data_IF_616116284066
#
_entry.id   IF_616116284066
#
_cell.length_a   1.000
_cell.length_b   1.000
_cell.length_c   1.000
_cell.angle_alpha   90.00
_cell.angle_beta   90.00
_cell.angle_gamma   90.00
#
_symmetry.space_group_name_H-M   'P 1'
#
loop_
_entity.id
_entity.type
_entity.pdbx_description
1 polymer ?
#
# COMPACT_ATOMS: atom_id res chain seq x y z
N UNK A 1 17.06 8.54 -3.72
CA UNK A 1 16.56 7.68 -5.11
C UNK A 1 15.48 7.62 -5.02
N UNK A 2 14.83 7.70 -6.65
CA UNK A 2 13.36 7.97 -6.88
C UNK A 2 13.38 6.68 -7.19
N UNK A 3 12.19 6.06 -7.13
CA UNK A 3 11.79 4.33 -7.68
C UNK A 3 10.81 4.89 -8.82
N UNK A 4 11.08 6.22 -9.57
CA UNK A 4 10.39 5.78 -10.68
C UNK A 4 10.92 5.14 -12.21
N UNK A 5 11.90 4.32 -12.17
CA UNK A 5 11.94 4.46 -13.55
C UNK A 5 12.47 2.22 -13.22
N UNK A 6 11.55 1.71 -12.26
CA UNK A 6 11.21 0.18 -11.91
C UNK A 6 10.51 -0.39 -13.04
N UNK A 7 9.61 0.21 -14.33
CA UNK A 7 8.79 -0.35 -15.00
C UNK A 7 9.30 -0.14 -16.50
N UNK A 8 10.98 -0.24 -16.75
CA UNK A 8 11.52 0.19 -17.89
C UNK A 8 11.97 -0.78 -18.69
N UNK A 9 11.08 -2.16 -18.23
CA UNK A 9 11.50 -3.88 -18.87
C UNK A 9 10.73 -3.80 -19.68
N UNK A 10 9.56 -3.18 -20.27
CA UNK A 10 8.45 -3.49 -20.80
C UNK A 10 8.00 -2.59 -21.66
N UNK A 11 8.23 -2.18 -22.74
CA UNK A 11 7.42 -0.90 -23.84
C UNK A 11 5.98 -0.83 -23.09
N UNK A 12 5.49 -0.14 -22.73
CA UNK A 12 4.42 0.34 -22.23
C UNK A 12 3.35 1.13 -23.59
N UNK A 13 2.80 0.03 -24.39
CA UNK A 13 1.93 0.50 -25.10
C UNK A 13 1.31 2.41 -25.30
N UNK A 14 1.17 3.04 -26.12
CA UNK A 14 0.73 4.52 -26.58
C UNK A 14 -0.73 4.51 -25.40
N UNK A 15 -0.74 5.47 -24.68
CA UNK A 15 -1.81 5.79 -24.06
C UNK A 15 -3.21 5.52 -24.73
N UNK A 16 -3.52 5.38 -26.46
CA UNK A 16 -4.48 5.50 -27.03
C UNK A 16 -5.07 3.94 -27.20
N UNK A 17 -3.62 3.28 -27.66
CA UNK A 17 -3.89 1.93 -27.09
C UNK A 17 -4.42 1.24 -26.65
N UNK A 18 -3.97 1.63 -25.09
CA UNK A 18 -4.42 1.02 -23.61
C UNK A 18 -5.75 1.32 -23.97
N UNK A 19 -6.13 2.36 -23.94
CA UNK A 19 -7.78 2.80 -23.71
C UNK A 19 -8.68 1.77 -24.91
N UNK A 20 -7.93 2.00 -26.44
CA UNK A 20 -8.49 1.07 -27.31
C UNK A 20 -9.19 -0.32 -26.69
N UNK A 21 -7.87 -0.77 -26.15
CA UNK A 21 -7.67 -2.37 -25.45
C UNK A 21 -8.86 -2.16 -24.32
N UNK A 22 -8.72 -1.50 -23.53
CA UNK A 22 -9.73 -1.83 -22.36
C UNK A 22 -11.51 -1.29 -22.72
N UNK A 23 -11.17 -0.38 -24.13
CA UNK A 23 -12.29 -0.63 -24.47
C UNK A 23 -13.48 -2.03 -25.55
N UNK A 24 -12.18 -2.36 -26.40
CA UNK A 24 -12.84 -3.58 -26.98
C UNK A 24 -12.70 -4.65 -25.82
N UNK A 25 -11.85 -4.97 -24.61
CA UNK A 25 -12.33 -5.93 -23.53
C UNK A 25 -13.75 -5.80 -23.09
N UNK A 26 -14.09 -4.12 -22.55
CA UNK A 26 -14.96 -4.28 -22.11
C UNK A 26 -16.14 -4.34 -23.05
N UNK A 27 -16.63 -4.20 -24.21
CA UNK A 27 -17.09 -4.56 -25.26
C UNK A 27 -17.68 -6.18 -25.33
N UNK A 28 -16.68 -6.96 -25.33
CA UNK A 28 -16.05 -8.39 -25.69
C UNK A 28 -17.22 -9.10 -24.32
N UNK A 29 -16.82 -8.51 -23.00
CA UNK A 29 -17.66 -8.95 -21.93
C UNK A 29 -19.17 -8.28 -21.86
N UNK A 30 -19.24 -7.49 -22.41
CA UNK A 30 -20.86 -6.80 -22.21
C UNK A 30 -21.42 -8.14 -23.20
N UNK A 31 -21.09 -7.76 -24.44
CA UNK A 31 -21.42 -9.66 -25.52
C UNK A 31 -21.44 -10.59 -24.89
N UNK A 32 -20.75 -10.90 -24.11
CA UNK A 32 -20.87 -12.04 -23.52
C UNK A 32 -21.35 -12.23 -22.37
N UNK A 33 -21.99 -11.41 -21.55
CA UNK A 33 -22.97 -11.16 -20.73
C UNK A 33 -24.32 -11.33 -21.31
N UNK A 34 -24.40 -10.02 -22.56
CA UNK A 34 -25.65 -10.81 -23.14
C UNK A 34 -26.36 -12.22 -23.45
N UNK A 35 -25.30 -12.85 -23.66
CA UNK A 35 -24.92 -13.86 -24.10
C UNK A 35 -25.30 -15.00 -23.20
N UNK A 36 -25.25 -14.53 -21.89
CA UNK A 36 -25.49 -15.52 -20.38
C UNK A 36 -26.98 -15.35 -20.37
N UNK A 37 -27.60 -14.03 -20.67
CA UNK A 37 -28.78 -13.40 -20.02
C UNK A 37 -29.93 -14.40 -21.08
N UNK A 38 -29.58 -14.52 -22.42
CA UNK A 38 -30.27 -15.04 -23.27
C UNK A 38 -30.20 -16.64 -22.70
N UNK A 39 -29.36 -17.10 -22.64
CA UNK A 39 -29.17 -18.67 -22.24
C UNK A 39 -29.84 -18.70 -20.81
N UNK A 40 -29.92 -17.76 -19.72
CA UNK A 40 -30.34 -18.20 -19.05
C UNK A 40 -32.16 -17.98 -19.01
N UNK A 41 -32.53 -17.23 -19.76
CA UNK A 41 -33.52 -16.95 -20.07
C UNK A 41 -34.29 -17.71 -20.83
N UNK A 42 -33.57 -18.30 -21.60
CA UNK A 42 -34.16 -20.07 -22.65
C UNK A 42 -33.93 -21.28 -21.51
N UNK A 43 -34.06 -21.12 -20.04
CA UNK A 43 -34.47 -22.09 -19.11
C UNK A 43 -33.16 -22.62 -18.39
N UNK A 44 -31.61 -22.45 -18.98
CA UNK A 44 -30.07 -22.76 -17.56
C UNK A 44 -30.73 -22.37 -16.42
N UNK A 45 -30.35 -23.07 -15.35
CA UNK A 45 -29.91 -22.76 -14.38
C UNK A 45 -28.91 -21.41 -14.32
N UNK A 46 -28.58 -20.28 -13.43
CA UNK A 46 -27.79 -19.73 -13.50
C UNK A 46 -26.86 -20.03 -12.68
N UNK A 47 -27.00 -21.39 -11.96
CA UNK A 47 -25.57 -21.85 -11.25
C UNK A 47 -24.70 -22.84 -12.16
N UNK A 48 -24.73 -23.37 -13.29
CA UNK A 48 -24.62 -23.99 -14.46
C UNK A 48 -23.74 -22.51 -15.43
N UNK A 49 -24.13 -21.24 -14.97
CA UNK A 49 -23.03 -20.36 -16.32
C UNK A 49 -22.34 -19.82 -15.62
N UNK A 50 -21.24 -19.99 -17.08
CA UNK A 50 -20.43 -18.99 -15.68
C UNK A 50 -20.06 -17.52 -15.88
N UNK A 51 -19.77 -16.91 -15.20
CA UNK A 51 -19.36 -15.52 -14.85
C UNK A 51 -18.65 -14.85 -16.19
N UNK A 52 -18.84 -14.33 -17.20
CA UNK A 52 -17.69 -13.82 -18.04
C UNK A 52 -16.94 -12.72 -17.17
N UNK A 53 -15.52 -12.41 -17.79
CA UNK A 53 -15.19 -11.09 -17.12
C UNK A 53 -14.59 -10.86 -15.55
N UNK A 54 -14.96 -12.05 -15.16
CA UNK A 54 -13.95 -12.39 -13.70
C UNK A 54 -12.90 -11.74 -13.07
N UNK A 55 -12.00 -12.01 -14.28
CA UNK A 55 -10.66 -11.34 -14.40
C UNK A 55 -10.59 -10.39 -14.81
N UNK A 56 -11.31 -9.34 -14.94
CA UNK A 56 -11.35 -8.01 -15.62
C UNK A 56 -11.81 -6.95 -14.16
N UNK A 57 -12.76 -7.67 -13.54
CA UNK A 57 -12.37 -6.38 -12.66
C UNK A 57 -11.77 -6.16 -11.94
N UNK A 58 -11.69 -4.37 -11.60
CA UNK A 58 -10.76 -3.56 -11.71
C UNK A 58 -10.28 -3.82 -9.98
N UNK A 59 -8.60 -4.02 -9.91
CA UNK A 59 -8.03 -4.34 -8.60
C UNK A 59 -8.83 -3.30 -7.94
N UNK A 60 -9.49 -3.54 -6.82
CA UNK A 60 -9.50 -2.18 -6.06
C UNK A 60 -8.85 -1.61 -5.38
N UNK A 61 -8.66 0.02 -5.31
CA UNK A 61 -7.52 0.90 -5.07
C UNK A 61 -7.58 0.59 -4.00
N UNK A 62 -7.98 -0.40 -3.28
CA UNK A 62 -7.68 -0.56 -1.61
C UNK A 62 -7.61 -1.70 -1.50
N UNK A 63 -6.54 -2.58 -2.08
CA UNK A 63 -6.16 -3.79 -1.62
C UNK A 63 -5.65 -4.34 -0.80
N UNK A 64 -5.90 -5.00 0.30
CA UNK A 64 -5.97 -5.13 1.77
C UNK A 64 -4.03 -5.94 2.03
N UNK A 65 -4.34 -6.95 0.93
CA UNK A 65 -2.64 -7.09 0.51
C UNK A 65 -1.80 -6.51 0.09
N UNK A 66 -2.33 -5.44 -0.78
CA UNK A 66 -1.18 -4.05 -0.76
C UNK A 66 -0.90 -3.15 0.22
N UNK A 67 -1.71 -2.87 1.49
CA UNK A 67 -1.82 -1.91 2.50
C UNK A 67 -1.26 -2.62 3.37
N UNK A 68 -1.23 -4.27 3.58
CA UNK A 68 -0.38 -5.18 4.24
C UNK A 68 0.95 -5.46 4.06
N UNK A 69 1.45 -5.30 2.87
CA UNK A 69 2.44 -5.24 2.23
C UNK A 69 3.41 -3.31 2.38
N UNK A 70 2.71 -2.52 2.32
CA UNK A 70 3.32 -1.42 2.47
C UNK A 70 3.53 -1.27 4.38
N UNK A 71 2.33 -1.97 5.13
CA UNK A 71 2.67 -1.50 6.56
C UNK A 71 3.60 -2.31 6.57
N UNK A 72 3.99 -3.52 6.50
CA UNK A 72 5.08 -4.09 6.57
C UNK A 72 6.54 -3.60 6.55
N UNK A 73 6.50 -2.91 5.10
CA UNK A 73 7.84 -1.70 4.70
C UNK A 73 8.01 -0.67 5.97
N UNK A 74 7.63 -0.02 6.04
CA UNK A 74 6.95 0.88 6.93
C UNK A 74 7.91 0.72 8.45
N UNK A 75 8.09 -0.17 8.62
CA UNK A 75 8.53 -0.36 9.98
C UNK A 75 10.20 -0.83 10.03
N UNK A 76 10.76 -0.28 9.06
CA UNK A 76 12.00 -0.91 8.57
C UNK A 76 12.98 0.54 8.75
N UNK A 77 12.50 1.96 8.56
CA UNK A 77 12.93 2.92 8.19
C UNK A 77 12.68 4.02 9.19
N UNK A 78 12.83 3.95 10.63
CA UNK A 78 12.63 5.22 11.92
C UNK A 78 13.54 6.17 10.96
N UNK A 79 12.95 7.30 10.77
CA UNK A 79 13.43 8.41 9.69
C UNK A 79 15.12 9.11 10.70
N UNK A 80 16.14 8.77 10.15
CA UNK A 80 17.37 9.21 11.00
C UNK A 80 17.19 10.36 12.35
N UNK A 81 16.85 11.06 11.71
CA UNK A 81 16.40 12.25 12.31
C UNK A 81 16.37 12.39 13.44
N UNK A 82 14.87 11.46 13.55
CA UNK A 82 13.98 10.86 14.96
C UNK A 82 15.13 10.08 16.22
N UNK A 83 15.69 8.89 15.30
CA UNK A 83 16.83 8.49 16.08
C UNK A 83 17.60 8.89 16.40
N UNK A 84 18.78 10.63 16.33
CA UNK A 84 19.75 11.20 16.48
C UNK A 84 18.42 12.39 17.63
N UNK A 85 17.58 13.14 17.57
CA UNK A 85 16.55 13.25 18.46
C UNK A 85 16.25 12.66 19.53
N UNK A 86 15.98 11.26 19.62
CA UNK A 86 15.90 10.09 20.66
C UNK A 86 17.23 10.04 21.21
N UNK A 87 18.70 9.76 20.62
CA UNK A 87 19.50 9.98 21.55
C UNK A 87 20.04 10.96 21.89
N UNK A 88 19.71 12.17 21.36
CA UNK A 88 19.76 13.69 21.83
C UNK A 88 19.07 13.63 23.43
N UNK A 89 17.77 13.07 23.36
CA UNK A 89 16.56 13.67 24.45
C UNK A 89 17.16 12.59 25.46
N UNK A 90 17.42 11.20 25.19
CA UNK A 90 18.03 10.23 26.34
C UNK A 90 19.23 11.01 27.08
N UNK A 91 20.35 11.47 26.37
CA UNK A 91 21.66 12.01 26.72
C UNK A 91 20.90 13.61 27.80
N UNK A 92 19.99 13.92 27.60
CA UNK A 92 19.52 15.09 28.10
C UNK A 92 18.70 14.65 29.46
N UNK A 93 18.23 13.63 29.44
CA UNK A 93 17.62 12.55 30.74
C UNK A 93 18.72 12.19 31.33
N UNK A 94 19.84 11.13 31.00
CA UNK A 94 21.15 10.55 31.92
C UNK A 94 22.04 12.12 32.22
N UNK A 95 22.03 13.21 31.59
CA UNK A 95 22.52 14.23 32.24
C UNK A 95 21.61 14.81 33.73
N UNK A 96 20.06 14.89 33.42
CA UNK A 96 19.50 15.54 34.56
C UNK A 96 19.48 13.89 35.78
N UNK A 97 19.37 12.92 35.38
CA UNK A 97 19.28 11.84 36.77
C UNK A 97 20.87 12.03 37.47
N UNK A 98 21.75 12.63 35.97
CA UNK A 98 23.01 12.51 37.34
C UNK A 98 22.91 13.66 37.84
N UNK A 99 23.23 14.86 37.46
CA UNK A 99 22.94 16.52 38.49
C UNK A 99 22.14 16.09 39.21
N UNK A 100 20.91 15.08 39.39
CA UNK A 100 20.39 14.59 40.33
C UNK A 100 21.18 13.95 41.69
N UNK A 101 21.35 12.58 41.17
CA UNK A 101 22.33 12.56 42.04
C UNK A 101 23.51 12.61 42.75
N UNK A 102 24.00 13.75 42.17
CA UNK A 102 25.18 14.82 42.20
C UNK A 102 24.81 16.12 43.38
N UNK A 103 23.55 16.42 43.26
CA UNK A 103 22.69 17.33 43.98
C UNK A 103 22.26 16.30 45.28
N UNK A 104 21.86 15.35 45.38
CA UNK A 104 21.95 14.46 46.39
C UNK A 104 22.73 14.08 47.26
N UNK A 105 23.77 13.77 46.57
CA UNK A 105 25.31 13.12 47.89
C UNK A 105 26.25 14.30 47.99
N UNK A 106 25.55 15.72 47.56
CA UNK A 106 26.33 17.05 47.83
C UNK A 106 25.18 17.88 48.14
N UNK A 107 24.66 17.47 49.88
CA UNK A 107 23.96 18.93 50.27
C UNK A 107 24.60 20.06 50.80
N UNK A 108 25.37 20.24 51.17
CA UNK A 108 26.38 21.56 51.38
C UNK A 108 25.80 22.32 50.32
N UNK A 109 25.91 22.57 49.23
CA UNK A 109 25.70 23.62 47.89
C UNK A 109 24.58 24.24 48.01
N UNK A 110 23.47 23.58 48.09
CA UNK A 110 21.74 24.29 48.51
C UNK A 110 21.49 25.22 50.05
N UNK A 111 22.59 26.17 50.21
CA UNK A 111 22.49 27.35 51.06
C UNK A 111 21.37 28.69 50.12
#
# INVERSE_FOLDING_TARGET
MSQRNRDTDVPTLPRQERRAHAHSERHRIHVELQNVAQTVSAGIEPEDVHEPGSAWKPMHRHDAEVAKSKLAKRGRVKRHWKTKMWKRRTQMRQEKIDAWKMARENPTLAG
#
